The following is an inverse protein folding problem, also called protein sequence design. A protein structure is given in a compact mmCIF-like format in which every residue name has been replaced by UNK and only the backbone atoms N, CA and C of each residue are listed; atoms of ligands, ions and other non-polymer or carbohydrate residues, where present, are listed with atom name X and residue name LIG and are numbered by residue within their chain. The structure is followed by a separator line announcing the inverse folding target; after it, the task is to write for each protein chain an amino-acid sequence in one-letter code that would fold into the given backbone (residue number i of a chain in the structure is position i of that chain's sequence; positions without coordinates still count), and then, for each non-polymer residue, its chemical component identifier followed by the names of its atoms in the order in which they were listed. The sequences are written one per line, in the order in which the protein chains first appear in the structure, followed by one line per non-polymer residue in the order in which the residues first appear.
data_IF_519850481102
#
_entry.id   IF_519850481102
#
_cell.length_a   1.000
_cell.length_b   1.000
_cell.length_c   1.000
_cell.angle_alpha   90.00
_cell.angle_beta   90.00
_cell.angle_gamma   90.00
#
_symmetry.space_group_name_H-M   'P 1'
#
loop_
_entity.id
_entity.type
_entity.pdbx_description
1 polymer ?
#
# COMPACT_ATOMS: atom_id res chain seq x y z
N UNK A 1 15.74 -24.71 4.75
CA UNK A 1 16.30 -26.35 4.29
C UNK A 1 16.39 -26.94 5.42
N UNK A 2 16.64 -28.16 5.31
CA UNK A 2 17.29 -29.43 6.08
C UNK A 2 18.86 -29.17 6.63
N UNK A 3 19.13 -28.65 7.81
CA UNK A 3 20.06 -28.40 8.65
C UNK A 3 21.69 -29.04 7.69
N UNK A 4 21.82 -30.14 7.26
CA UNK A 4 22.71 -31.01 6.86
C UNK A 4 23.23 -30.34 5.48
N UNK A 5 22.59 -29.22 4.79
CA UNK A 5 22.40 -28.73 3.63
C UNK A 5 22.94 -27.21 3.54
N UNK A 6 22.66 -27.02 4.87
CA UNK A 6 23.15 -25.80 5.51
C UNK A 6 24.41 -26.01 6.44
N UNK A 7 25.05 -26.81 6.47
CA UNK A 7 26.24 -27.26 6.98
C UNK A 7 27.09 -27.84 6.06
N UNK A 8 26.53 -28.19 4.96
CA UNK A 8 27.30 -28.48 3.87
C UNK A 8 27.78 -27.17 2.63
N UNK A 9 26.51 -26.34 2.80
CA UNK A 9 27.00 -24.94 1.64
C UNK A 9 27.96 -24.61 2.30
N UNK A 10 28.12 -24.24 4.09
CA UNK A 10 28.99 -23.62 4.72
C UNK A 10 30.71 -24.02 5.02
N UNK A 11 30.75 -25.82 4.59
CA UNK A 11 32.12 -26.16 4.39
C UNK A 11 32.69 -25.83 2.66
N UNK A 12 31.71 -25.66 1.68
CA UNK A 12 32.29 -25.65 0.50
C UNK A 12 32.34 -24.28 0.42
N UNK A 13 31.82 -23.22 1.13
CA UNK A 13 31.79 -21.86 0.81
C UNK A 13 33.53 -21.72 1.51
N UNK A 14 33.67 -22.48 2.41
CA UNK A 14 34.98 -21.92 3.51
C UNK A 14 36.25 -22.63 2.61
N UNK A 15 35.96 -23.73 2.06
CA UNK A 15 36.91 -24.43 1.01
C UNK A 15 37.01 -23.58 -0.05
N UNK A 16 36.34 -22.86 -1.11
CA UNK A 16 35.87 -22.28 -2.44
C UNK A 16 35.60 -20.95 -2.22
N UNK A 17 36.06 -19.93 -2.08
CA UNK A 17 34.88 -18.85 -1.97
C UNK A 17 34.75 -18.54 -3.66
N UNK A 18 35.02 -19.03 -4.15
CA UNK A 18 34.02 -18.76 -5.83
C UNK A 18 32.51 -19.56 -5.92
N UNK A 19 32.36 -20.20 -4.91
CA UNK A 19 30.71 -21.23 -5.02
C UNK A 19 29.69 -20.30 -5.09
N UNK A 20 28.75 -21.19 -6.31
CA UNK A 20 27.43 -20.49 -5.95
C UNK A 20 26.69 -21.55 -6.33
N UNK A 21 25.36 -21.56 -5.26
CA UNK A 21 24.31 -22.66 -4.88
C UNK A 21 23.19 -22.14 -5.65
N UNK A 22 23.20 -23.61 -6.41
CA UNK A 22 21.50 -23.37 -6.98
C UNK A 22 20.39 -23.56 -6.25
N UNK A 23 19.22 -23.40 -5.39
CA UNK A 23 18.27 -23.30 -4.85
C UNK A 23 17.11 -24.18 -5.78
N UNK A 24 16.19 -25.21 -4.83
CA UNK A 24 15.06 -25.70 -5.63
C UNK A 24 14.07 -25.98 -4.51
N UNK A 25 13.17 -25.38 -4.47
CA UNK A 25 12.12 -25.08 -3.08
C UNK A 25 11.20 -24.67 -4.16
N UNK A 26 10.24 -25.24 -3.20
CA UNK A 26 8.32 -24.17 -3.59
C UNK A 26 8.27 -22.83 -2.69
N UNK A 27 8.88 -22.84 -1.98
CA UNK A 27 8.33 -21.23 -0.98
C UNK A 27 9.77 -21.15 -0.63
N UNK A 28 9.64 -19.62 0.04
CA UNK A 28 11.03 -19.39 0.22
C UNK A 28 11.77 -20.12 1.39
N UNK A 29 12.89 -20.11 1.81
CA UNK A 29 13.90 -21.06 2.57
C UNK A 29 14.82 -19.75 3.46
N UNK A 30 15.33 -19.80 4.44
CA UNK A 30 16.43 -19.21 5.05
C UNK A 30 17.66 -19.37 4.29
N UNK A 31 18.22 -18.45 4.53
CA UNK A 31 20.04 -18.49 3.91
C UNK A 31 21.11 -17.68 4.65
N UNK A 32 20.99 -18.32 5.98
CA UNK A 32 22.05 -18.53 6.56
C UNK A 32 23.31 -17.87 6.09
N UNK A 33 23.85 -18.83 4.90
CA UNK A 33 24.73 -18.81 4.62
C UNK A 33 25.44 -17.79 3.40
N UNK A 34 24.29 -16.86 3.50
CA UNK A 34 24.43 -16.40 1.75
C UNK A 34 24.92 -14.89 1.67
N UNK A 35 25.63 -14.65 2.78
CA UNK A 35 26.69 -13.65 3.00
C UNK A 35 27.94 -15.00 2.67
N UNK A 36 28.40 -15.73 2.52
CA UNK A 36 29.64 -16.76 2.17
C UNK A 36 29.52 -17.50 0.94
N UNK A 37 28.69 -16.91 0.31
CA UNK A 37 28.46 -17.92 -0.94
C UNK A 37 28.96 -15.87 -2.19
N UNK A 38 29.20 -16.43 -3.14
CA UNK A 38 29.23 -15.44 -4.56
C UNK A 38 27.62 -14.56 -5.40
N UNK A 39 27.06 -16.34 -5.21
CA UNK A 39 25.44 -16.12 -6.23
C UNK A 39 24.84 -17.13 -6.09
N UNK A 40 23.47 -16.97 -5.75
CA UNK A 40 22.05 -17.98 -5.32
C UNK A 40 21.36 -17.22 -6.80
N UNK A 41 21.09 -18.72 -7.39
CA UNK A 41 20.35 -18.62 -8.63
C UNK A 41 19.26 -19.65 -7.81
N UNK A 42 18.09 -18.88 -7.57
CA UNK A 42 16.55 -19.67 -7.56
C UNK A 42 16.04 -20.28 -8.43
N UNK A 43 16.02 -21.22 -8.91
CA UNK A 43 15.64 -22.07 -9.93
C UNK A 43 13.74 -22.43 -9.40
N UNK A 44 13.44 -22.73 -8.39
CA UNK A 44 12.21 -23.72 -7.99
C UNK A 44 12.31 -24.33 -8.23
N UNK A 45 10.91 -25.00 -8.46
CA UNK A 45 10.45 -26.33 -9.38
C UNK A 45 10.34 -26.49 -10.74
N UNK A 46 11.50 -26.32 -11.25
CA UNK A 46 11.17 -25.84 -12.54
C UNK A 46 10.91 -26.97 -13.67
N UNK A 47 10.10 -28.71 -12.94
CA UNK A 47 9.54 -29.52 -13.79
C UNK A 47 10.90 -30.16 -14.51
N UNK A 48 10.78 -31.10 -15.37
CA UNK A 48 11.45 -32.09 -16.50
C UNK A 48 12.86 -31.15 -17.07
N UNK A 49 12.67 -30.16 -17.59
CA UNK A 49 13.32 -29.30 -18.25
C UNK A 49 14.34 -28.99 -17.09
N UNK A 50 14.37 -28.64 -16.23
CA UNK A 50 14.92 -27.90 -15.16
C UNK A 50 16.74 -27.47 -15.26
N UNK A 51 17.09 -29.20 -15.73
CA UNK A 51 18.74 -29.20 -15.46
C UNK A 51 18.92 -28.48 -16.48
N UNK A 52 18.76 -28.34 -17.97
CA UNK A 52 19.30 -27.81 -18.87
C UNK A 52 18.71 -26.23 -19.17
N UNK A 53 17.85 -26.05 -18.29
CA UNK A 53 17.04 -24.60 -17.97
C UNK A 53 18.39 -24.08 -16.77
N UNK A 54 19.09 -24.44 -15.92
CA UNK A 54 19.68 -23.96 -15.08
C UNK A 54 21.53 -23.41 -15.61
N UNK A 55 21.46 -25.10 -16.43
CA UNK A 55 22.87 -24.92 -17.59
C UNK A 55 23.18 -23.62 -18.00
N UNK A 56 21.36 -23.30 -18.78
CA UNK A 56 21.96 -22.31 -20.14
C UNK A 56 21.65 -20.58 -19.50
N UNK A 57 20.90 -20.92 -18.15
CA UNK A 57 21.72 -19.54 -17.13
C UNK A 57 23.10 -19.81 -16.63
N UNK A 58 23.37 -20.77 -16.25
CA UNK A 58 25.07 -20.69 -15.29
C UNK A 58 25.68 -20.31 -16.36
N UNK A 59 25.59 -20.87 -17.55
CA UNK A 59 26.79 -20.56 -18.67
C UNK A 59 26.49 -19.31 -19.60
N UNK A 60 25.38 -18.62 -18.86
CA UNK A 60 25.06 -16.79 -20.09
C UNK A 60 24.74 -17.39 -21.32
N UNK A 61 24.16 -18.66 -21.73
CA UNK A 61 23.23 -19.28 -22.73
C UNK A 61 22.12 -18.62 -23.06
N UNK A 62 21.41 -18.31 -21.61
CA UNK A 62 20.32 -17.58 -21.09
C UNK A 62 20.57 -16.62 -20.18
N UNK A 63 20.02 -15.43 -20.18
CA UNK A 63 19.77 -14.06 -19.38
C UNK A 63 18.96 -14.54 -18.62
N UNK A 64 19.29 -14.70 -17.22
CA UNK A 64 18.13 -14.50 -15.89
C UNK A 64 17.17 -13.06 -16.07
N UNK A 65 15.78 -13.36 -16.03
CA UNK A 65 14.91 -12.36 -16.24
C UNK A 65 13.99 -12.91 -15.23
N UNK A 66 13.65 -13.71 -14.36
CA UNK A 66 13.37 -13.94 -13.64
C UNK A 66 12.86 -12.74 -12.21
N UNK A 67 11.38 -12.56 -12.05
CA UNK A 67 11.19 -11.71 -10.54
C UNK A 67 10.27 -12.72 -9.40
N UNK A 68 10.73 -12.06 -8.59
CA UNK A 68 10.15 -12.94 -7.06
C UNK A 68 8.68 -12.22 -7.11
N UNK A 69 7.71 -13.98 -6.85
CA UNK A 69 6.36 -14.09 -6.89
C UNK A 69 6.03 -13.66 -5.48
N UNK A 70 7.27 -13.79 -4.73
CA UNK A 70 7.13 -13.67 -3.06
C UNK A 70 8.10 -12.89 -2.24
N UNK A 71 7.96 -12.67 -1.18
CA UNK A 71 9.06 -12.13 -0.27
C UNK A 71 9.29 -13.32 -0.03
N UNK A 72 11.35 -12.83 0.25
CA UNK A 72 11.72 -13.86 1.14
C UNK A 72 11.87 -12.96 2.64
N UNK A 73 11.28 -13.41 3.15
CA UNK A 73 11.61 -12.61 4.80
C UNK A 73 13.03 -13.39 5.07
N UNK A 74 13.59 -12.71 5.87
CA UNK A 74 14.48 -12.59 7.28
C UNK A 74 14.72 -13.88 8.01
N UNK A 75 13.19 -14.04 8.61
CA UNK A 75 12.95 -15.01 9.08
C UNK A 75 11.62 -15.45 9.20
N UNK A 76 11.36 -16.76 9.51
CA UNK A 76 9.89 -17.19 9.55
C UNK A 76 8.95 -16.32 10.33
N UNK A 77 9.39 -15.77 11.67
CA UNK A 77 9.05 -14.74 12.50
C UNK A 77 8.27 -13.51 11.48
N UNK A 78 8.87 -13.08 10.81
CA UNK A 78 8.77 -11.82 10.16
C UNK A 78 7.22 -11.97 9.25
N UNK A 79 6.81 -13.19 9.07
CA UNK A 79 5.83 -13.37 8.22
C UNK A 79 4.44 -12.91 9.19
N UNK A 80 3.49 -11.76 8.25
CA UNK A 80 2.46 -11.47 8.55
C UNK A 80 1.55 -12.35 9.67
N UNK A 81 1.17 -13.42 8.88
CA UNK A 81 0.68 -14.86 9.47
C UNK A 81 1.31 -15.72 10.59
N UNK A 82 2.83 -15.29 10.72
CA UNK A 82 3.41 -16.19 11.54
C UNK A 82 2.62 -16.69 13.35
N UNK A 83 1.53 -15.58 13.79
CA UNK A 83 1.46 -15.86 15.32
C UNK A 83 -0.17 -16.69 14.56
N UNK A 84 -0.80 -16.60 13.68
CA UNK A 84 -2.35 -17.16 13.49
C UNK A 84 -2.17 -18.60 12.12
N UNK A 85 -1.02 -18.73 12.21
CA UNK A 85 -0.44 -19.82 11.09
C UNK A 85 -0.76 -21.09 11.71
N UNK A 86 -1.55 -22.08 11.32
CA UNK A 86 -1.75 -23.50 11.77
C UNK A 86 -3.05 -22.98 12.25
N UNK A 87 -3.46 -21.88 13.10
CA UNK A 87 -4.99 -21.95 12.91
C UNK A 87 -5.03 -22.21 14.29
N UNK A 88 -6.64 -22.49 15.17
CA UNK A 88 -7.13 -22.77 16.48
C UNK A 88 -7.83 -24.04 15.97
N UNK A 89 -8.09 -25.04 16.41
CA UNK A 89 -8.70 -26.32 16.11
C UNK A 89 -9.42 -26.49 14.57
N UNK A 90 -10.58 -26.24 14.41
CA UNK A 90 -10.76 -26.34 12.93
C UNK A 90 -11.01 -24.88 12.45
N UNK A 91 -10.75 -23.56 12.71
CA UNK A 91 -10.90 -22.05 12.26
C UNK A 91 -9.65 -21.58 12.16
N UNK A 92 -8.82 -20.96 11.17
CA UNK A 92 -7.81 -20.11 10.91
C UNK A 92 -8.35 -18.60 10.73
N UNK A 93 -7.68 -17.81 11.35
CA UNK A 93 -8.03 -16.66 11.50
C UNK A 93 -7.24 -15.41 10.30
N UNK A 94 -7.17 -14.77 9.19
CA UNK A 94 -6.84 -13.80 8.69
C UNK A 94 -6.26 -12.40 9.09
N UNK A 95 -5.47 -12.62 10.36
CA UNK A 95 -5.68 -11.19 11.07
C UNK A 95 -4.97 -10.34 10.60
N UNK A 96 -3.80 -10.57 9.55
CA UNK A 96 -2.75 -9.42 8.94
C UNK A 96 -4.13 -8.86 7.42
N UNK A 97 -4.91 -8.88 7.28
CA UNK A 97 -5.84 -8.29 6.41
C UNK A 97 -5.63 -8.41 5.17
N UNK A 98 -5.56 -7.17 4.71
CA UNK A 98 -5.05 -6.74 3.45
C UNK A 98 -3.54 -7.15 3.23
N UNK A 99 -2.91 -6.94 4.44
CA UNK A 99 -1.16 -6.77 4.42
C UNK A 99 -0.45 -8.05 4.58
N UNK A 100 -0.73 -8.64 3.46
CA UNK A 100 -0.36 -9.91 2.58
C UNK A 100 1.19 -10.07 2.03
N UNK A 101 2.23 -10.75 2.28
CA UNK A 101 3.60 -10.39 1.61
C UNK A 101 3.92 -9.18 1.55
N UNK A 102 4.54 -8.44 0.67
CA UNK A 102 5.08 -7.22 0.55
C UNK A 102 4.34 -6.10 0.79
N UNK A 103 2.89 -5.99 1.14
CA UNK A 103 2.24 -5.07 1.43
C UNK A 103 2.12 -4.87 2.93
N UNK A 104 2.52 -6.59 3.73
CA UNK A 104 2.95 -6.05 4.92
C UNK A 104 4.50 -5.08 5.31
N UNK A 105 5.14 -5.89 4.46
CA UNK A 105 6.85 -5.37 4.47
C UNK A 105 7.30 -4.11 4.07
N UNK A 106 6.75 -3.86 2.71
CA UNK A 106 7.06 -2.42 2.55
C UNK A 106 6.29 -1.54 3.36
N UNK A 107 4.90 -1.63 3.74
CA UNK A 107 4.58 -0.58 4.40
C UNK A 107 4.51 -0.28 5.95
N UNK A 108 5.40 -1.80 6.70
CA UNK A 108 6.10 -1.75 8.11
C UNK A 108 7.87 -0.95 7.82
N UNK A 109 7.82 -0.94 6.85
CA UNK A 109 9.46 -0.30 6.30
C UNK A 109 10.71 -1.61 6.97
N UNK A 110 10.02 -2.65 7.11
CA UNK A 110 10.79 -3.79 7.32
C UNK A 110 11.80 -4.51 6.24
N UNK A 111 12.68 -4.91 6.76
CA UNK A 111 13.99 -5.65 6.23
C UNK A 111 13.72 -6.72 5.86
N UNK A 112 14.06 -7.45 4.62
CA UNK A 112 13.66 -8.75 3.85
C UNK A 112 14.81 -9.27 3.23
N UNK A 113 14.84 -10.34 3.16
CA UNK A 113 16.10 -11.46 2.33
C UNK A 113 16.35 -10.43 1.31
N UNK A 114 14.86 -10.98 0.49
CA UNK A 114 14.74 -10.72 -0.97
C UNK A 114 13.07 -10.03 -1.42
N UNK A 115 13.35 -8.65 -1.96
CA UNK A 115 11.79 -8.56 -1.91
C UNK A 115 11.17 -8.91 -2.91
N UNK A 116 9.67 -8.50 -2.78
CA UNK A 116 8.38 -8.92 -3.80
C UNK A 116 9.20 -8.18 -5.45
N UNK A 117 9.13 -9.01 -6.71
CA UNK A 117 9.56 -8.31 -7.45
C UNK A 117 11.17 -7.83 -7.77
N UNK A 118 12.42 -8.94 -6.45
CA UNK A 118 13.38 -8.84 -6.93
C UNK A 118 14.13 -9.43 -8.21
N UNK A 119 14.95 -9.49 -8.51
CA UNK A 119 15.80 -10.47 -9.59
C UNK A 119 16.67 -9.62 -10.32
N UNK A 120 17.82 -10.69 -10.30
CA UNK A 120 19.09 -9.70 -11.08
C UNK A 120 19.25 -10.44 -12.39
N UNK A 121 19.69 -9.54 -13.26
CA UNK A 121 20.26 -10.05 -14.81
C UNK A 121 21.50 -9.87 -14.94
N UNK A 122 22.44 -10.48 -15.82
CA UNK A 122 23.69 -10.48 -16.81
C UNK A 122 23.81 -9.28 -17.64
N UNK A 123 22.94 -8.16 -17.40
CA UNK A 123 22.69 -7.14 -17.96
C UNK A 123 22.11 -5.64 -17.19
N UNK A 124 22.43 -4.94 -16.85
CA UNK A 124 21.79 -3.35 -16.44
C UNK A 124 20.69 -2.74 -17.45
N UNK A 125 19.72 -2.43 -16.54
CA UNK A 125 18.98 -1.27 -17.04
C UNK A 125 18.03 0.28 -16.13
N UNK A 126 18.08 0.77 -17.17
CA UNK A 126 17.65 2.31 -16.67
C UNK A 126 16.20 2.80 -17.06
N UNK A 127 15.91 3.38 -16.51
CA UNK A 127 14.29 4.15 -16.35
C UNK A 127 14.10 5.61 -16.83
N UNK A 128 13.80 6.16 -17.46
CA UNK A 128 13.45 7.98 -17.73
C UNK A 128 12.04 8.06 -18.04
N UNK A 129 11.48 8.95 -18.79
CA UNK A 129 10.71 9.60 -19.23
C UNK A 129 9.49 9.07 -18.37
N UNK A 130 9.19 9.07 -17.31
CA UNK A 130 7.85 8.51 -16.37
C UNK A 130 6.57 9.58 -17.13
N UNK A 131 5.39 9.42 -18.03
CA UNK A 131 5.15 10.29 -18.24
C UNK A 131 3.36 9.81 -18.22
N UNK A 132 2.08 10.41 -17.68
CA UNK A 132 1.18 10.14 -18.09
C UNK A 132 0.17 10.94 -18.33
N UNK A 133 -0.60 11.02 -19.17
CA UNK A 133 -1.53 11.40 -20.57
C UNK A 133 -2.31 12.53 -19.48
N UNK A 134 -2.91 12.41 -18.72
CA UNK A 134 -3.17 13.33 -17.76
C UNK A 134 -3.17 13.24 -16.25
N UNK A 135 -2.92 14.56 -15.58
CA UNK A 135 -3.01 14.67 -13.96
C UNK A 135 -4.55 14.50 -13.22
N UNK A 136 -5.37 15.26 -13.32
CA UNK A 136 -6.65 15.01 -12.98
C UNK A 136 -7.76 13.97 -13.89
N UNK A 137 -8.28 13.12 -13.29
CA UNK A 137 -9.35 12.38 -13.90
C UNK A 137 -10.41 11.70 -13.12
N UNK A 138 -11.67 10.93 -13.52
CA UNK A 138 -12.63 10.82 -12.99
C UNK A 138 -12.34 9.11 -12.53
N UNK A 139 -12.77 8.84 -11.63
CA UNK A 139 -12.41 7.03 -11.65
C UNK A 139 -13.18 6.35 -12.95
N UNK A 140 -13.82 6.86 -13.88
CA UNK A 140 -14.99 6.14 -14.41
C UNK A 140 -13.58 6.64 -16.11
N UNK A 141 -12.80 7.20 -15.99
CA UNK A 141 -11.76 7.20 -16.82
C UNK A 141 -10.46 6.30 -17.24
N UNK A 142 -9.90 6.10 -17.75
CA UNK A 142 -8.73 5.31 -17.91
C UNK A 142 -7.41 6.09 -17.83
N UNK A 143 -6.23 5.87 -17.46
CA UNK A 143 -4.96 6.71 -17.44
C UNK A 143 -4.12 5.74 -18.36
N UNK A 144 -3.28 6.40 -19.21
CA UNK A 144 -2.43 6.44 -19.74
C UNK A 144 -1.24 6.33 -18.97
N UNK A 145 -0.29 5.47 -18.37
CA UNK A 145 0.99 5.61 -18.16
C UNK A 145 2.46 4.95 -19.08
N UNK A 146 3.32 5.97 -19.23
CA UNK A 146 4.14 5.42 -20.15
C UNK A 146 5.73 5.72 -19.55
N UNK A 147 6.65 4.87 -19.77
CA UNK A 147 7.71 4.78 -19.30
C UNK A 147 9.11 4.28 -20.39
N UNK A 148 9.97 4.52 -20.34
CA UNK A 148 11.39 4.29 -21.05
C UNK A 148 11.94 3.57 -20.43
N UNK A 149 12.98 2.41 -21.14
CA UNK A 149 13.83 1.37 -20.59
C UNK A 149 14.68 1.12 -21.34
N UNK A 150 15.59 1.37 -20.90
CA UNK A 150 16.97 1.28 -22.03
C UNK A 150 17.78 0.39 -20.82
N UNK A 151 18.20 -0.96 -22.42
CA UNK A 151 18.93 -1.58 -21.59
C UNK A 151 20.71 -1.29 -21.69
N UNK A 152 21.42 -0.88 -20.89
CA UNK A 152 22.54 -0.15 -20.23
C UNK A 152 23.82 -1.11 -20.63
N UNK A 153 23.85 -2.35 -20.27
CA UNK A 153 24.96 -3.24 -20.24
C UNK A 153 25.05 -3.69 -21.38
N UNK A 154 26.18 -4.66 -21.35
CA UNK A 154 26.67 -5.46 -22.87
C UNK A 154 26.06 -6.70 -23.82
N UNK A 155 24.72 -7.22 -22.52
CA UNK A 155 24.08 -8.05 -23.60
C UNK A 155 22.89 -7.47 -24.03
N UNK A 156 22.09 -8.53 -24.52
CA UNK A 156 20.84 -8.61 -24.48
C UNK A 156 19.92 -8.90 -22.77
N UNK A 157 18.94 -8.48 -22.97
CA UNK A 157 18.51 -8.92 -21.44
C UNK A 157 16.74 -9.04 -21.39
N UNK A 158 16.03 -9.26 -20.34
CA UNK A 158 14.26 -9.11 -20.77
C UNK A 158 14.29 -8.06 -18.91
N UNK A 159 13.83 -7.10 -19.17
CA UNK A 159 13.19 -6.53 -17.87
C UNK A 159 11.83 -6.51 -17.95
N UNK A 160 11.55 -6.62 -16.33
CA UNK A 160 9.58 -6.50 -16.30
C UNK A 160 9.64 -5.53 -15.52
N UNK A 161 9.16 -4.41 -16.15
CA UNK A 161 8.53 -2.97 -16.06
C UNK A 161 7.55 -3.07 -14.94
N UNK A 162 7.90 -3.00 -13.48
CA UNK A 162 6.83 -3.02 -12.61
C UNK A 162 5.82 -1.80 -12.13
N UNK A 163 4.53 -1.51 -12.32
CA UNK A 163 3.82 -0.29 -11.98
C UNK A 163 3.04 -0.65 -10.46
N UNK A 164 3.34 0.44 -9.58
CA UNK A 164 2.41 0.28 -8.54
C UNK A 164 1.86 1.48 -8.38
N UNK A 165 0.44 1.60 -7.51
CA UNK A 165 -0.30 2.31 -7.35
C UNK A 165 -0.09 2.69 -5.96
N UNK A 166 0.38 3.86 -5.23
CA UNK A 166 0.51 4.46 -3.96
C UNK A 166 -0.60 5.40 -3.83
N UNK A 167 -1.26 5.32 -2.57
CA UNK A 167 -2.70 6.34 -2.40
C UNK A 167 -1.50 7.05 -1.29
N UNK A 168 -2.52 8.59 -1.28
CA UNK A 168 -1.62 9.95 -0.64
C UNK A 168 -2.54 10.34 0.28
N UNK A 169 -2.72 9.27 1.28
CA UNK A 169 -3.68 9.28 2.68
C UNK A 169 -5.15 8.93 2.50
N UNK A 170 -6.14 9.35 2.71
CA UNK A 170 -7.55 8.33 2.63
C UNK A 170 -7.81 8.04 4.22
N UNK A 171 -8.96 7.81 4.10
CA UNK A 171 -10.01 7.30 5.34
C UNK A 171 -9.99 5.95 5.72
N UNK A 172 -9.36 5.03 4.88
CA UNK A 172 -9.39 3.76 5.17
C UNK A 172 -7.39 3.21 4.81
N UNK A 173 -7.13 2.11 6.13
CA UNK A 173 -6.32 1.86 5.78
C UNK A 173 -5.44 1.07 4.84
N UNK A 174 -4.81 1.20 4.12
CA UNK A 174 -4.42 0.82 2.72
C UNK A 174 -3.06 0.59 2.64
N UNK A 175 -2.12 -0.72 1.59
CA UNK A 175 -0.69 -1.02 1.99
C UNK A 175 -0.20 0.34 1.00
N UNK A 176 1.23 0.70 1.81
CA UNK A 176 1.34 2.01 0.85
C UNK A 176 1.90 1.86 -0.37
N UNK A 177 1.53 0.95 -1.22
CA UNK A 177 1.48 0.47 -2.47
C UNK A 177 1.18 -0.59 -3.14
N UNK A 178 0.90 -1.20 -4.22
CA UNK A 178 0.11 -2.59 -4.30
C UNK A 178 0.46 -2.07 -6.14
N UNK A 179 1.27 -3.62 -6.57
CA UNK A 179 1.24 -3.52 -8.20
C UNK A 179 0.05 -3.66 -8.53
N UNK A 180 0.06 -3.39 -9.72
CA UNK A 180 -0.98 -2.76 -10.83
C UNK A 180 -1.19 -3.59 -12.09
N UNK A 181 0.22 -3.27 -12.38
CA UNK A 181 0.51 -3.95 -13.96
C UNK A 181 2.13 -4.27 -13.50
N UNK A 182 2.27 -5.01 -14.88
CA UNK A 182 3.69 -5.13 -14.88
C UNK A 182 3.57 -5.25 -16.58
N UNK A 183 4.96 -5.11 -17.78
CA UNK A 183 5.27 -5.88 -18.56
C UNK A 183 6.84 -5.93 -18.57
N UNK A 184 6.73 -7.12 -19.47
CA UNK A 184 8.00 -7.91 -19.98
C UNK A 184 8.57 -7.82 -21.19
N UNK A 185 9.55 -7.10 -21.11
CA UNK A 185 9.84 -6.70 -22.49
C UNK A 185 11.71 -6.98 -22.91
N UNK A 186 12.23 -7.34 -24.03
CA UNK A 186 13.32 -7.62 -24.45
C UNK A 186 14.13 -6.76 -24.79
N UNK A 187 15.57 -6.56 -24.83
CA UNK A 187 16.13 -5.21 -25.10
C UNK A 187 17.67 -5.48 -25.75
N UNK A 188 18.26 -5.54 -26.58
CA UNK A 188 19.52 -5.50 -27.02
C UNK A 188 20.58 -4.60 -26.63
N UNK A 189 21.74 -4.80 -26.34
CA UNK A 189 22.55 -3.61 -25.32
C UNK A 189 22.58 -2.23 -26.41
N UNK A 190 22.07 -1.38 -25.32
CA UNK A 190 21.89 0.05 -25.88
C UNK A 190 20.44 0.33 -26.52
N UNK A 191 19.34 -0.62 -26.71
CA UNK A 191 18.31 -0.21 -27.07
C UNK A 191 17.71 0.73 -26.37
N UNK A 192 16.46 1.02 -26.40
CA UNK A 192 15.44 1.57 -25.52
C UNK A 192 14.31 1.73 -26.04
N UNK A 193 12.86 1.04 -24.73
CA UNK A 193 12.13 1.02 -25.57
C UNK A 193 11.30 1.94 -24.32
N UNK A 194 9.90 2.46 -25.09
CA UNK A 194 8.80 3.16 -24.22
C UNK A 194 7.85 1.51 -24.29
N UNK A 195 7.52 1.85 -22.28
CA UNK A 195 6.56 1.13 -21.83
C UNK A 195 5.19 1.67 -21.82
N UNK A 196 3.98 1.05 -22.34
CA UNK A 196 3.11 1.67 -22.03
C UNK A 196 1.61 1.10 -20.77
N UNK A 197 1.17 1.54 -20.08
CA UNK A 197 0.15 0.78 -19.08
C UNK A 197 -0.30 1.55 -19.09
N UNK A 198 -2.40 0.84 -19.16
CA UNK A 198 -3.65 1.41 -18.63
C UNK A 198 -4.37 1.06 -17.85
N UNK A 199 -4.90 2.20 -17.17
CA UNK A 199 -4.83 2.33 -15.64
C UNK A 199 -6.92 2.47 -15.77
N UNK A 200 -7.18 1.23 -15.16
CA UNK A 200 -8.62 1.44 -15.12
C UNK A 200 -8.90 1.80 -13.74
N UNK A 201 -10.04 2.24 -13.27
CA UNK A 201 -10.94 2.29 -11.80
C UNK A 201 -10.16 1.30 -10.68
N UNK A 202 -10.48 0.24 -10.84
CA UNK A 202 -9.61 -0.81 -10.46
C UNK A 202 -8.20 -0.92 -9.86
N UNK A 203 -7.37 -0.17 -10.52
CA UNK A 203 -6.03 0.18 -10.17
C UNK A 203 -6.43 1.14 -8.69
N UNK A 204 -7.10 1.96 -8.22
CA UNK A 204 -7.08 2.56 -7.46
C UNK A 204 -8.09 2.20 -5.98
N UNK A 205 -8.95 1.89 -6.41
CA UNK A 205 -10.43 1.24 -5.77
C UNK A 205 -9.54 0.29 -4.44
N UNK A 206 -10.52 -0.04 -3.29
CA UNK A 206 -10.18 -0.74 -2.94
C UNK A 206 -11.79 -1.28 -2.47
N UNK A 207 -12.30 -2.59 -1.81
CA UNK A 207 -13.39 -3.47 -1.39
C UNK A 207 -13.99 -2.60 0.17
N UNK A 208 -14.80 -2.06 -0.05
CA UNK A 208 -15.78 -1.32 1.05
C UNK A 208 -16.67 -2.24 1.33
N UNK A 209 -16.23 -2.37 2.43
CA UNK A 209 -17.74 -3.65 3.15
C UNK A 209 -19.20 -2.80 3.63
N UNK A 210 -19.10 -1.44 3.44
CA UNK A 210 -20.63 -0.49 3.76
C UNK A 210 -21.21 -0.79 2.90
N UNK A 211 -20.74 -0.68 1.34
CA UNK A 211 -21.37 -0.75 0.28
C UNK A 211 -21.45 -1.66 -0.33
N UNK A 212 -20.74 -3.42 -0.20
CA UNK A 212 -20.51 -4.11 -0.31
C UNK A 212 -20.00 -4.30 -2.29
N UNK A 213 -19.06 -3.24 -2.20
CA UNK A 213 -18.45 -2.92 -3.65
C UNK A 213 -16.73 -2.69 -3.60
N UNK A 214 -16.49 -2.69 -4.92
CA UNK A 214 -15.34 -1.78 -4.97
C UNK A 214 -15.63 0.02 -5.06
N UNK A 215 -14.45 0.38 -4.37
CA UNK A 215 -14.86 1.93 -4.74
C UNK A 215 -13.62 2.87 -4.31
N UNK A 216 -13.51 4.11 -5.04
CA UNK A 216 -12.20 4.52 -5.58
C UNK A 216 -12.24 5.78 -4.35
N UNK A 217 -11.54 6.11 -3.76
CA UNK A 217 -11.11 7.16 -3.03
C UNK A 217 -10.87 8.46 -3.69
N UNK A 218 -11.30 9.80 -3.98
CA UNK A 218 -11.02 11.07 -4.17
C UNK A 218 -9.72 11.27 -3.41
N UNK A 219 -8.81 11.69 -4.40
CA UNK A 219 -7.81 12.02 -3.95
C UNK A 219 -6.45 12.06 -4.82
N UNK A 220 -5.46 11.76 -3.90
CA UNK A 220 -4.06 11.91 -4.29
C UNK A 220 -3.68 10.56 -4.70
N UNK A 221 -2.61 10.17 -5.76
CA UNK A 221 -2.49 8.83 -6.27
C UNK A 221 -0.93 8.97 -6.55
N UNK A 222 -0.18 8.43 -6.13
CA UNK A 222 1.54 8.01 -6.83
C UNK A 222 1.22 6.88 -7.66
N UNK A 223 1.74 7.32 -8.88
CA UNK A 223 2.05 6.08 -10.32
C UNK A 223 3.43 6.42 -9.78
N UNK A 224 3.78 4.64 -9.57
CA UNK A 224 5.54 4.51 -9.30
C UNK A 224 5.91 3.52 -10.27
N UNK A 225 6.98 3.45 -10.57
CA UNK A 225 7.65 2.69 -11.53
C UNK A 225 9.11 2.53 -10.44
N UNK A 226 9.15 1.28 -9.89
CA UNK A 226 9.49 0.20 -8.85
C UNK A 226 10.30 -0.39 -9.78
N UNK A 227 11.59 -0.97 -9.11
CA UNK A 227 12.67 -1.90 -8.92
C UNK A 227 12.10 -3.16 -8.58
N UNK A 228 11.65 -2.95 -7.32
CA UNK A 228 10.94 -4.39 -6.82
C UNK A 228 9.79 -3.99 -5.85
N UNK A 229 9.28 -4.10 -4.96
CA UNK A 229 8.03 -3.60 -3.77
C UNK A 229 9.00 -2.30 -3.13
N UNK A 230 10.18 -2.60 -2.92
CA UNK A 230 10.96 -1.56 -1.84
C UNK A 230 11.51 -0.36 -2.31
N UNK A 231 11.94 -0.99 -3.53
CA UNK A 231 12.97 0.56 -4.32
C UNK A 231 11.61 1.19 -5.26
N UNK A 232 11.74 2.63 -4.74
CA UNK A 232 10.98 3.86 -6.58
C UNK A 232 11.95 3.66 -7.32
N UNK A 233 11.92 3.77 -8.46
CA UNK A 233 12.97 4.42 -9.29
C UNK A 233 12.03 5.82 -10.04
N UNK A 234 10.69 5.90 -10.17
CA UNK A 234 10.20 7.12 -10.77
C UNK A 234 8.92 7.34 -10.04
N UNK A 235 8.34 8.32 -9.93
CA UNK A 235 6.72 8.46 -9.51
C UNK A 235 6.80 9.89 -9.89
N UNK A 236 5.16 9.90 -10.45
CA UNK A 236 4.41 10.85 -11.30
C UNK A 236 2.90 10.83 -9.84
N UNK A 237 2.87 12.18 -9.73
CA UNK A 237 1.91 12.04 -8.44
C UNK A 237 -0.08 12.30 -9.76
N UNK A 238 -0.85 11.55 -9.35
CA UNK A 238 -2.60 12.04 -10.16
C UNK A 238 -3.24 12.40 -9.38
N UNK A 239 -4.26 13.17 -9.42
CA UNK A 239 -5.29 12.82 -8.67
C UNK A 239 -6.68 12.61 -9.89
N UNK A 240 -7.47 11.56 -8.61
CA UNK A 240 -8.72 11.21 -9.10
C UNK A 240 -9.88 11.43 -8.26
N UNK A 241 -11.18 11.83 -9.26
CA UNK A 241 -12.28 12.23 -8.49
C UNK A 241 -13.40 10.80 -8.70
N UNK A 242 -13.69 10.18 -7.17
CA UNK A 242 -14.71 9.54 -7.16
C UNK A 242 -15.89 9.91 -7.53
N UNK A 243 -16.65 9.13 -8.45
CA UNK A 243 -18.39 9.63 -9.45
C UNK A 243 -19.20 8.56 -8.15
N UNK A 244 -19.05 8.33 -6.92
CA UNK A 244 -19.34 7.36 -5.96
C UNK A 244 -19.51 8.13 -4.91
N UNK A 245 -20.54 7.91 -4.29
CA UNK A 245 -20.88 9.04 -3.34
C UNK A 245 -21.17 7.68 -2.05
N UNK A 246 -20.34 8.13 -1.21
CA UNK A 246 -20.61 6.73 -0.20
C UNK A 246 -21.66 7.09 0.74
N UNK A 247 -22.60 6.06 1.37
CA UNK A 247 -23.69 6.51 2.49
C UNK A 247 -23.17 7.46 3.95
N UNK A 248 -23.28 8.57 3.93
CA UNK A 248 -22.93 8.64 5.70
C UNK A 248 -23.73 8.83 6.92
N UNK A 249 -23.32 7.62 7.39
CA UNK A 249 -23.88 7.42 8.69
C UNK A 249 -23.46 7.85 10.10
N UNK A 250 -24.49 9.06 10.41
CA UNK A 250 -23.92 9.55 11.60
C UNK A 250 -24.57 9.49 12.81
N UNK A 251 -23.19 9.06 14.06
CA UNK A 251 -23.82 8.89 14.99
C UNK A 251 -23.36 9.43 16.17
N UNK A 252 -23.73 9.23 17.23
CA UNK A 252 -23.67 10.37 19.24
C UNK A 252 -21.91 10.28 18.74
N UNK A 253 -21.02 9.07 17.81
CA UNK A 253 -19.37 9.62 18.18
C UNK A 253 -19.03 9.82 16.81
N UNK A 254 -20.11 10.57 16.10
CA UNK A 254 -19.46 11.22 14.72
C UNK A 254 -18.57 12.56 15.35
N UNK A 255 -17.86 13.18 14.77
CA UNK A 255 -17.15 14.77 15.35
C UNK A 255 -17.75 15.74 14.47
N UNK A 256 -17.50 16.11 14.78
CA UNK A 256 -18.27 18.32 14.61
C UNK A 256 -17.57 18.09 13.29
N UNK A 257 -16.14 17.95 13.40
CA UNK A 257 -15.03 18.01 12.13
C UNK A 257 -16.03 17.03 10.77
N UNK A 258 -16.15 15.64 11.33
CA UNK A 258 -16.69 15.26 9.83
C UNK A 258 -18.36 14.80 9.55
N UNK A 259 -19.14 16.00 10.25
CA UNK A 259 -20.39 16.66 9.99
C UNK A 259 -20.15 17.88 9.13
N UNK A 260 -19.51 18.93 9.57
CA UNK A 260 -19.03 20.10 9.18
C UNK A 260 -18.44 19.72 7.73
N UNK A 261 -17.63 19.03 7.40
CA UNK A 261 -17.19 18.82 5.89
C UNK A 261 -17.56 18.15 5.45
N UNK A 262 -19.03 17.94 5.42
CA UNK A 262 -20.41 17.44 4.48
C UNK A 262 -21.14 18.74 4.52
N UNK A 263 -21.36 19.32 3.24
CA UNK A 263 -22.36 20.38 2.94
C UNK A 263 -23.50 20.54 3.27
N UNK A 264 -24.74 19.28 3.36
CA UNK A 264 -25.45 19.26 4.23
C UNK A 264 -25.41 18.78 5.78
N UNK A 265 -24.50 18.02 6.05
CA UNK A 265 -24.92 18.05 7.75
C UNK A 265 -24.22 19.40 8.11
N UNK A 266 -23.38 20.31 7.99
CA UNK A 266 -22.92 21.54 8.15
C UNK A 266 -24.38 22.61 8.50
N UNK A 267 -24.99 22.16 6.95
CA UNK A 267 -26.47 22.95 7.26
C UNK A 267 -27.00 22.66 8.59
N UNK A 268 -27.31 21.36 8.40
CA UNK A 268 -28.65 20.87 9.32
C UNK A 268 -27.46 20.99 11.01
N UNK A 269 -26.59 21.03 11.37
CA UNK A 269 -25.76 21.44 12.48
C UNK A 269 -25.72 22.46 12.59
N UNK A 270 -25.70 23.77 11.83
CA UNK A 270 -25.27 25.03 11.99
C UNK A 270 -27.08 25.38 12.46
N UNK A 271 -28.22 25.02 11.66
CA UNK A 271 -29.43 25.15 12.06
C UNK A 271 -29.69 24.57 13.63
N UNK A 272 -29.24 23.34 14.22
CA UNK A 272 -29.61 22.39 15.27
C UNK A 272 -28.63 23.65 16.31
N UNK A 273 -27.87 24.42 15.74
CA UNK A 273 -26.92 24.67 17.13
C UNK A 273 -27.40 26.48 17.30
N UNK A 274 -27.98 27.26 16.41
CA UNK A 274 -28.66 28.63 15.95
C UNK A 274 -30.23 27.75 17.21
N UNK A 275 -30.41 26.86 16.82
CA UNK A 275 -31.97 26.99 17.68
C UNK A 275 -31.51 26.81 19.32
N UNK A 276 -30.36 26.06 19.48
CA UNK A 276 -29.91 25.78 20.82
C UNK A 276 -29.30 26.96 21.47
N UNK A 277 -28.34 28.42 20.44
CA UNK A 277 -28.19 28.98 21.65
C UNK A 277 -29.43 30.10 21.14
N UNK A 278 -30.54 30.28 20.87
CA UNK A 278 -31.63 30.70 21.16
C UNK A 278 -32.20 30.29 22.47
N UNK A 279 -31.95 29.50 23.07
CA UNK A 279 -32.25 28.78 24.15
C UNK A 279 -31.80 29.21 25.57
N UNK A 280 -30.66 29.65 26.09
CA UNK A 280 -29.90 30.37 26.73
C UNK A 280 -28.79 31.52 26.17
N UNK A 281 -29.20 32.60 26.99
CA UNK A 281 -28.30 34.38 26.28
C UNK A 281 -27.22 34.44 27.13
N UNK A 282 -26.59 33.36 27.39
CA UNK A 282 -25.36 33.56 27.92
C UNK A 282 -24.15 32.84 26.89
N UNK A 283 -23.21 33.47 26.58
CA UNK A 283 -22.34 33.54 25.60
C UNK A 283 -21.80 32.28 26.16
N UNK A 284 -21.20 30.93 25.56
CA UNK A 284 -20.65 29.85 25.74
C UNK A 284 -18.94 30.08 25.32
N UNK A 285 -18.52 31.31 24.81
CA UNK A 285 -17.23 32.35 25.03
C UNK A 285 -16.74 32.35 26.27
N UNK A 286 -17.23 32.59 27.28
CA UNK A 286 -16.60 32.47 28.46
C UNK A 286 -16.17 31.33 29.52
N UNK A 287 -16.72 30.41 29.17
CA UNK A 287 -16.27 29.67 29.77
C UNK A 287 -15.42 28.26 29.64
N UNK A 288 -14.78 29.00 28.61
CA UNK A 288 -13.71 28.45 27.57
C UNK A 288 -12.25 28.83 27.50
N UNK A 289 -12.26 30.38 28.15
CA UNK A 289 -10.89 30.98 28.49
C UNK A 289 -10.09 30.48 29.69
N UNK A 290 -9.15 29.92 29.00
CA UNK A 290 -8.08 29.33 29.76
C UNK A 290 -7.12 29.95 30.21
N UNK A 291 -6.79 31.05 31.09
CA UNK A 291 -5.96 32.44 31.15
C UNK A 291 -4.38 31.79 31.46
N UNK A 292 -4.28 30.52 31.16
CA UNK A 292 -2.39 29.78 31.38
C UNK A 292 -2.02 30.04 29.97
N UNK A 293 -3.00 30.60 29.08
CA UNK A 293 -2.02 30.57 27.18
C UNK A 293 -1.52 29.51 27.30
N UNK A 294 -1.85 28.11 27.35
CA UNK A 294 -1.59 27.01 26.92
C UNK A 294 -2.31 26.79 25.68
N UNK A 295 -3.53 26.86 25.90
CA UNK A 295 -4.92 26.43 24.35
C UNK A 295 -4.73 27.83 23.89
N UNK A 296 -4.28 27.47 22.40
CA UNK A 296 -4.07 28.73 21.44
C UNK A 296 -5.86 28.40 20.43
N UNK A 297 -6.13 29.54 19.64
CA UNK A 297 -7.03 29.29 19.03
C UNK A 297 -6.74 28.23 17.83
N UNK A 298 -5.73 27.76 17.41
CA UNK A 298 -5.51 26.56 16.70
C UNK A 298 -6.09 24.90 17.16
N UNK A 299 -5.35 25.16 18.16
CA UNK A 299 -5.38 23.58 19.45
C UNK A 299 -7.13 24.09 19.74
N UNK A 300 -8.02 25.00 19.60
CA UNK A 300 -9.35 25.00 20.27
C UNK A 300 -10.77 24.73 19.25
N UNK A 301 -9.81 25.09 17.51
CA UNK A 301 -10.54 24.64 16.75
C UNK A 301 -10.47 23.21 16.33
N UNK A 302 -9.09 22.59 16.60
CA UNK A 302 -8.63 21.10 16.37
C UNK A 302 -9.71 20.37 17.81
N UNK A 303 -9.88 20.52 18.73
CA UNK A 303 -10.47 20.44 19.65
C UNK A 303 -11.42 20.09 19.73
N UNK A 304 -12.66 20.73 18.91
CA UNK A 304 -13.97 21.12 18.39
C UNK A 304 -14.34 20.38 17.32
N UNK A 305 -13.34 20.06 15.98
CA UNK A 305 -13.03 19.66 15.08
C UNK A 305 -13.00 18.24 15.56
N UNK A 306 -12.51 17.71 16.30
CA UNK A 306 -12.62 16.16 16.87
C UNK A 306 -13.69 16.11 17.99
N UNK A 307 -14.18 17.33 17.89
CA UNK A 307 -15.61 16.47 19.55
C UNK A 307 -16.09 15.68 18.78
N UNK A 308 -16.60 14.39 19.54
CA UNK A 308 -17.89 13.59 19.07
C UNK A 308 -19.46 14.28 19.56
N UNK A 309 -19.98 14.26 18.76
CA UNK A 309 -21.67 14.91 19.06
C UNK A 309 -21.64 14.44 20.94
N UNK A 310 -22.02 13.55 21.03
CA UNK A 310 -21.82 12.65 22.37
C UNK A 310 -21.30 14.15 23.35
N UNK A 311 -20.07 14.65 23.32
CA UNK A 311 -19.32 15.38 24.32
C UNK A 311 -20.49 16.51 24.46
N UNK A 312 -21.33 17.36 23.60
CA UNK A 312 -21.75 18.02 23.21
C UNK A 312 -22.75 17.94 24.76
N UNK A 313 -23.03 16.91 25.45
CA UNK A 313 -23.88 16.91 26.68
C UNK A 313 -22.95 17.37 28.05
N UNK A 314 -21.90 16.98 27.76
CA UNK A 314 -20.93 17.71 29.04
C UNK A 314 -20.48 18.89 29.09
N UNK A 315 -20.67 19.62 27.82
CA UNK A 315 -19.67 20.95 27.45
C UNK A 315 -20.86 22.19 26.92
N UNK A 316 -22.27 21.77 26.53
CA UNK A 316 -22.84 22.64 26.30
C UNK A 316 -24.29 22.57 27.30
N UNK A 317 -25.00 23.51 27.91
CA UNK A 317 -25.96 23.58 29.24
C UNK A 317 -26.75 23.63 28.18
N UNK A 318 -27.74 22.91 28.71
CA UNK A 318 -29.35 22.94 28.21
C UNK A 318 -29.21 21.63 26.98
N UNK A 319 -28.03 20.78 26.57
CA UNK A 319 -28.26 20.15 25.53
C UNK A 319 -28.82 18.55 26.19
N UNK A 320 -29.68 17.78 25.46
CA UNK A 320 -30.15 16.54 25.84
C UNK A 320 -29.78 15.62 24.83
N UNK A 321 -29.90 14.50 25.67
CA UNK A 321 -29.28 13.32 24.76
C UNK A 321 -30.51 12.83 23.50
N UNK A 322 -31.96 13.04 24.19
CA UNK A 322 -32.71 13.49 23.46
C UNK A 322 -32.65 14.63 21.94
N UNK A 323 -31.96 15.40 21.89
CA UNK A 323 -31.98 16.19 20.81
C UNK A 323 -30.81 15.55 20.57
N UNK A 324 -30.05 15.71 21.19
CA UNK A 324 -28.82 14.71 19.96
C UNK A 324 -29.43 13.58 19.17
N UNK A 325 -29.97 12.77 19.72
CA UNK A 325 -30.37 11.59 18.61
C UNK A 325 -31.24 12.20 17.80
N UNK A 326 -32.25 13.36 17.94
CA UNK A 326 -33.19 13.89 17.33
C UNK A 326 -31.99 14.59 15.94
N UNK A 327 -30.86 15.44 16.26
CA UNK A 327 -29.99 15.37 15.11
C UNK A 327 -29.24 14.21 14.59
N UNK A 328 -28.83 13.63 15.30
CA UNK A 328 -28.50 12.16 14.41
C UNK A 328 -29.48 12.03 13.46
N UNK A 329 -30.67 11.79 13.91
CA UNK A 329 -31.74 11.22 12.78
C UNK A 329 -32.14 12.15 11.51
N UNK A 330 -31.88 13.46 11.98
CA UNK A 330 -31.93 14.70 10.75
C UNK A 330 -30.74 14.28 9.80
N UNK A 331 -29.80 14.49 10.03
CA UNK A 331 -28.37 14.52 9.80
C UNK A 331 -28.41 13.13 8.44
N UNK A 332 -29.32 11.47 9.23
CA UNK A 332 -29.12 10.89 8.19
C UNK A 332 -30.40 10.09 7.55
N UNK A 333 -31.12 11.25 7.97
CA UNK A 333 -32.46 11.26 6.87
C UNK A 333 -32.42 12.47 5.83
N UNK A 334 -31.73 13.03 5.68
CA UNK A 334 -31.10 14.14 4.43
C UNK A 334 -29.93 13.99 2.97
N UNK A 335 -30.31 12.47 3.15
CA UNK A 335 -29.55 11.89 2.37
C UNK A 335 -30.13 11.62 1.06
#
# INVERSE_FOLDING_TARGET
MPNCQNALIEAVAEAQPNTIVVLHNGAPVEMPWLGKVKAVLEAYLGGQAVGGAVVNVLYGNANPSGRLAETFPLRIQDTPCYLNYGGEHDKSVYSEGVFVGYRYYTSKEMEVLFPFGYGLSYTTFSYGNLTVDKKEFKESEKLLVSVDVTNTGACTGKEVVQLYVAPKGGTIIRPVRELKAFEKTELAPGETKTVTFELDSRAYAYWNTEIHDWHVETGAYEIQICRNAQEVLLSEEVQVESETVLPKVYTLNSTMGEIMADPKGKAILEQAMGEMEGMDGESTEEQMQDDSGVINDEMMAAMMEAMPLRQMLSFVPGVTKEALNQLVAALNAAE
#
